data_IF_220492413463
#
_entry.id   IF_220492413463
#
_cell.length_a   1.000
_cell.length_b   1.000
_cell.length_c   1.000
_cell.angle_alpha   90.00
_cell.angle_beta   90.00
_cell.angle_gamma   90.00
#
_symmetry.space_group_name_H-M   'P 1'
#
loop_
_entity.id
_entity.type
_entity.pdbx_description
1 polymer ?
#
# COMPACT_ATOMS: atom_id res chain seq x y z
N UNK A 1 -11.89 -1.12 1.52
CA UNK A 1 -11.80 -2.06 2.18
C UNK A 1 -12.26 -2.74 3.34
N UNK A 2 -13.43 -2.03 3.84
CA UNK A 2 -14.58 -3.11 4.35
C UNK A 2 -15.20 -3.75 3.83
N UNK A 3 -15.42 -4.03 2.42
CA UNK A 3 -15.71 -5.08 1.85
C UNK A 3 -15.15 -6.85 2.08
N UNK A 4 -13.78 -6.26 1.65
CA UNK A 4 -12.83 -7.33 1.56
C UNK A 4 -12.73 -8.12 3.13
N UNK A 5 -12.37 -7.30 4.30
CA UNK A 5 -12.88 -8.27 5.54
C UNK A 5 -14.09 -8.31 5.79
N UNK A 6 -15.42 -8.04 5.41
CA UNK A 6 -16.56 -8.28 5.47
C UNK A 6 -16.66 -10.04 4.65
N UNK A 7 -16.33 -10.33 3.80
CA UNK A 7 -16.23 -11.26 2.81
C UNK A 7 -15.79 -12.31 3.40
N UNK A 8 -14.04 -11.70 4.09
CA UNK A 8 -13.35 -13.41 4.11
C UNK A 8 -13.19 -13.97 5.72
N UNK A 9 -13.98 -12.72 7.02
CA UNK A 9 -14.37 -12.80 8.46
C UNK A 9 -12.71 -13.78 9.14
N UNK A 10 -11.80 -13.86 8.80
CA UNK A 10 -10.39 -14.01 9.22
C UNK A 10 -10.24 -13.83 10.51
N UNK A 11 -10.13 -14.16 11.32
CA UNK A 11 -9.69 -14.35 12.64
C UNK A 11 -8.62 -13.71 12.82
N UNK A 12 -7.59 -12.95 13.57
CA UNK A 12 -6.48 -12.60 13.78
C UNK A 12 -5.89 -13.71 14.58
N UNK A 13 -3.92 -13.70 14.75
CA UNK A 13 -3.76 -14.98 14.98
C UNK A 13 -3.54 -14.18 16.81
N UNK A 14 -2.65 -14.79 17.39
CA UNK A 14 -3.22 -14.67 18.98
C UNK A 14 -2.05 -13.57 19.11
N UNK A 15 -1.67 -12.58 19.73
CA UNK A 15 -0.54 -11.66 19.67
C UNK A 15 0.75 -11.84 20.80
N UNK A 16 1.50 -11.59 20.63
CA UNK A 16 2.81 -12.48 21.35
C UNK A 16 2.98 -11.50 21.93
N UNK A 17 2.32 -10.33 21.94
CA UNK A 17 2.25 -9.33 23.60
C UNK A 17 1.26 -9.21 24.06
N UNK A 18 1.17 -8.56 25.27
CA UNK A 18 -0.21 -8.22 25.70
C UNK A 18 -1.00 -6.94 25.14
N UNK A 19 -1.02 -7.11 23.96
CA UNK A 19 -1.73 -5.70 22.74
C UNK A 19 -2.99 -5.78 22.44
N UNK A 20 -4.16 -5.06 22.90
CA UNK A 20 -5.07 -5.01 22.61
C UNK A 20 -5.38 -4.90 20.57
N UNK A 21 -6.05 -6.38 20.12
CA UNK A 21 -6.63 -6.32 19.35
C UNK A 21 -7.64 -6.04 18.79
N UNK A 22 -7.31 -5.11 17.15
CA UNK A 22 -8.91 -4.25 16.77
C UNK A 22 -9.81 -5.27 16.80
N UNK A 23 -10.59 -4.39 16.98
CA UNK A 23 -12.51 -5.18 17.27
C UNK A 23 -12.90 -5.74 15.47
N UNK A 24 -11.99 -5.78 14.37
CA UNK A 24 -12.10 -5.87 12.82
C UNK A 24 -11.27 -7.61 12.16
N UNK A 25 -11.60 -7.38 11.32
CA UNK A 25 -11.13 -9.04 11.04
C UNK A 25 -9.58 -8.80 10.30
N UNK A 26 -8.84 -9.40 10.04
CA UNK A 26 -7.08 -10.01 9.93
C UNK A 26 -7.15 -9.76 9.04
N UNK A 27 -8.08 -10.02 7.77
CA UNK A 27 -7.72 -10.10 6.29
C UNK A 27 -8.19 -9.01 5.21
N UNK A 28 -7.86 -7.85 4.82
CA UNK A 28 -6.07 -7.86 4.58
C UNK A 28 -5.63 -6.92 5.59
N UNK A 29 -4.15 -6.97 5.56
CA UNK A 29 -3.89 -5.57 6.33
C UNK A 29 -3.87 -4.30 5.85
N UNK A 30 -4.83 -3.46 6.69
CA UNK A 30 -5.06 -2.10 6.16
C UNK A 30 -3.93 -1.11 6.75
N UNK A 31 -2.85 -1.38 7.79
CA UNK A 31 -1.14 -0.81 7.28
C UNK A 31 -0.70 -1.02 6.40
N UNK A 32 -0.81 -2.28 5.90
CA UNK A 32 0.04 -2.90 4.80
C UNK A 32 -0.25 -2.23 3.43
N UNK A 33 -1.84 -2.02 3.00
CA UNK A 33 -2.06 -1.44 2.16
C UNK A 33 -2.26 0.12 1.92
N UNK A 34 -2.53 0.75 3.06
CA UNK A 34 -2.63 1.81 3.22
C UNK A 34 -1.13 2.85 3.11
N UNK A 35 0.10 2.18 4.30
CA UNK A 35 1.48 2.44 3.49
C UNK A 35 2.19 1.82 2.50
N UNK A 36 1.90 1.32 1.28
CA UNK A 36 2.29 0.54 0.46
C UNK A 36 1.60 1.81 -0.45
N UNK A 37 0.26 1.82 -0.59
CA UNK A 37 -0.07 2.68 -1.24
C UNK A 37 0.99 4.26 -1.34
N UNK A 38 0.94 4.97 0.13
CA UNK A 38 1.46 5.94 0.49
C UNK A 38 3.39 6.21 -0.12
N UNK A 39 3.82 4.90 -0.10
CA UNK A 39 5.30 4.50 -0.31
C UNK A 39 5.87 4.71 -2.31
N UNK A 40 4.60 4.01 -2.34
CA UNK A 40 4.47 4.15 -3.71
C UNK A 40 3.79 5.27 -4.25
N UNK A 41 3.30 5.97 -4.18
CA UNK A 41 3.04 7.53 -4.30
C UNK A 41 4.42 8.75 -4.04
N UNK A 42 4.73 8.32 -2.81
CA UNK A 42 5.99 9.24 -2.44
C UNK A 42 6.74 8.65 -3.57
N UNK A 43 7.59 7.62 -3.59
CA UNK A 43 8.91 7.03 -4.21
C UNK A 43 8.48 7.97 -6.13
N UNK A 44 7.05 7.62 -6.67
CA UNK A 44 6.85 8.00 -7.65
C UNK A 44 7.24 9.68 -7.86
N UNK A 45 6.52 10.67 -6.82
CA UNK A 45 6.92 11.94 -6.75
C UNK A 45 8.28 12.38 -6.83
N UNK A 46 8.94 11.95 -5.47
CA UNK A 46 10.63 12.65 -5.59
C UNK A 46 11.11 11.71 -6.10
N UNK A 47 11.20 11.09 -7.31
CA UNK A 47 11.53 10.84 -8.23
C UNK A 47 11.47 10.95 -9.24
N UNK A 48 10.61 11.65 -9.71
CA UNK A 48 9.76 11.97 -11.04
C UNK A 48 11.00 12.98 -12.14
N UNK A 49 11.40 13.91 -10.93
CA UNK A 49 12.52 15.40 -11.99
C UNK A 49 13.52 14.99 -11.27
N UNK A 50 14.04 13.51 -11.36
CA UNK A 50 15.37 13.47 -10.41
C UNK A 50 16.16 12.75 -11.63
N UNK A 51 17.09 13.55 -12.56
CA UNK A 51 18.05 13.02 -13.52
C UNK A 51 19.17 11.52 -13.24
N UNK A 52 19.56 11.57 -11.87
CA UNK A 52 21.00 10.41 -11.84
C UNK A 52 19.35 9.36 -11.42
N UNK A 53 19.97 8.39 -11.98
CA UNK A 53 19.71 7.10 -11.80
C UNK A 53 19.93 6.43 -10.41
N UNK A 54 21.02 6.79 -10.03
CA UNK A 54 21.30 6.33 -8.31
C UNK A 54 20.57 7.06 -7.38
N UNK A 55 20.67 8.53 -7.83
CA UNK A 55 18.99 8.74 -6.86
C UNK A 55 17.68 8.75 -6.73
N UNK A 56 17.67 8.10 -7.98
CA UNK A 56 16.29 7.51 -8.21
C UNK A 56 15.90 5.97 -7.25
N UNK A 57 17.11 5.17 -7.84
CA UNK A 57 17.17 3.68 -7.22
C UNK A 57 17.12 4.25 -5.10
N UNK A 58 17.90 4.91 -5.16
CA UNK A 58 18.15 4.70 -3.28
C UNK A 58 16.45 5.54 -2.58
N UNK A 59 15.50 6.23 -3.64
CA UNK A 59 14.60 6.87 -3.14
C UNK A 59 13.42 5.79 -3.05
N UNK A 60 13.44 5.00 -4.08
CA UNK A 60 12.51 3.83 -4.49
C UNK A 60 13.06 2.70 -3.47
N UNK A 61 14.50 2.50 -3.00
CA UNK A 61 14.59 1.17 -2.15
C UNK A 61 14.04 2.28 -0.30
N UNK A 62 14.52 3.02 -0.21
CA UNK A 62 13.86 4.17 1.08
C UNK A 62 12.26 4.04 1.21
N UNK A 63 11.39 4.52 0.11
CA UNK A 63 9.53 3.99 0.65
C UNK A 63 9.79 2.56 0.80
N UNK A 64 9.97 1.39 -0.38
CA UNK A 64 9.38 0.52 -0.43
C UNK A 64 10.14 -0.31 1.23
N UNK A 65 11.55 -0.08 1.70
CA UNK A 65 11.88 -0.58 2.53
C UNK A 65 10.91 -0.08 4.03
N UNK A 66 10.94 1.03 4.11
CA UNK A 66 9.64 1.93 4.80
C UNK A 66 8.70 0.90 4.76
N UNK A 67 7.85 0.91 4.02
CA UNK A 67 6.78 0.27 3.85
C UNK A 67 6.74 -1.37 4.12
N UNK A 68 8.20 -1.75 3.89
CA UNK A 68 8.04 -3.25 4.19
C UNK A 68 8.74 -3.61 5.79
N UNK A 69 9.00 -2.25 6.67
CA UNK A 69 9.07 -2.80 7.78
C UNK A 69 7.53 -2.40 8.34
N UNK A 70 6.93 -1.21 7.92
CA UNK A 70 5.33 -1.20 8.46
C UNK A 70 4.65 -2.86 8.49
N UNK A 71 5.18 -3.65 7.61
CA UNK A 71 4.77 -4.57 7.19
C UNK A 71 4.88 -5.73 8.18
N UNK A 72 6.13 -5.75 8.08
CA UNK A 72 6.55 -7.11 8.95
C UNK A 72 6.25 -6.56 10.61
N UNK A 73 6.47 -5.36 10.49
CA UNK A 73 6.07 -4.87 12.31
C UNK A 73 4.78 -5.35 12.40
N UNK A 74 3.61 -5.52 11.83
CA UNK A 74 2.37 -5.85 12.18
C UNK A 74 2.42 -7.38 12.35
N UNK A 75 3.23 -8.44 11.59
CA UNK A 75 3.90 -9.58 11.78
C UNK A 75 4.05 -9.53 12.96
N UNK A 76 5.41 -9.31 13.10
CA UNK A 76 5.84 -9.53 14.74
C UNK A 76 5.26 -8.83 16.03
N UNK A 77 4.18 -8.46 15.86
CA UNK A 77 3.39 -7.38 17.22
C UNK A 77 1.82 -8.67 17.01
N UNK A 78 1.94 -10.25 16.05
CA UNK A 78 1.00 -11.04 15.85
C UNK A 78 -0.21 -10.71 15.86
N UNK A 79 -0.67 -9.23 15.01
CA UNK A 79 -1.85 -8.60 14.83
C UNK A 79 -2.05 -8.89 13.08
N UNK A 80 -1.55 -9.41 12.58
CA UNK A 80 -1.87 -9.91 11.00
C UNK A 80 -1.03 -11.42 10.81
N UNK A 81 -1.33 -12.19 9.88
CA UNK A 81 -0.77 -13.15 9.17
C UNK A 81 0.20 -12.42 8.07
N UNK A 82 1.38 -12.47 7.79
CA UNK A 82 2.26 -12.73 6.74
C UNK A 82 1.20 -12.54 4.83
N UNK A 83 0.68 -13.22 5.23
CA UNK A 83 -0.43 -13.42 3.86
C UNK A 83 -1.70 -12.32 4.01
N UNK A 84 -1.90 -11.74 5.26
CA UNK A 84 -2.85 -10.64 5.26
C UNK A 84 -1.68 -9.57 4.67
N UNK A 85 -0.68 -9.42 5.82
CA UNK A 85 0.07 -8.27 4.80
C UNK A 85 0.17 -8.57 3.48
N UNK A 86 0.86 -9.17 2.84
CA UNK A 86 1.16 -9.76 1.50
C UNK A 86 -0.49 -9.16 0.55
N UNK A 87 -1.45 -9.71 0.77
CA UNK A 87 -2.79 -9.25 0.01
C UNK A 87 -3.08 -7.89 -0.04
N UNK A 88 -2.85 -7.37 1.71
CA UNK A 88 -2.44 -5.52 1.80
C UNK A 88 -1.35 -4.68 0.57
N UNK A 89 -0.48 -5.17 0.66
CA UNK A 89 0.36 -4.54 -0.57
C UNK A 89 -0.45 -5.28 -2.10
N UNK A 90 -0.70 -6.61 -2.40
CA UNK A 90 -0.73 -6.64 -3.86
C UNK A 90 -2.72 -5.38 -4.08
N UNK A 91 -3.14 -5.74 -3.31
CA UNK A 91 -4.47 -4.46 -3.15
C UNK A 91 -4.13 -3.30 -3.68
N UNK A 92 -2.95 -2.54 -2.70
CA UNK A 92 -2.57 -1.40 -3.12
C UNK A 92 -1.56 -1.49 -4.44
N UNK A 93 -1.06 -2.15 -5.06
CA UNK A 93 -0.57 -2.45 -6.18
C UNK A 93 -1.46 -2.60 -7.22
N UNK A 94 -2.63 -2.68 -7.24
CA UNK A 94 -3.72 -2.78 -8.10
C UNK A 94 -4.01 -1.80 -7.76
N UNK A 95 -4.83 -1.14 -7.44
CA UNK A 95 -4.96 0.38 -7.03
C UNK A 95 -4.55 1.74 -7.61
N UNK A 96 -3.15 1.39 -6.82
CA UNK A 96 -1.89 2.50 -7.39
C UNK A 96 -1.96 2.32 -8.98
N UNK A 97 -1.97 1.23 -9.85
CA UNK A 97 -1.56 1.39 -11.16
C UNK A 97 -3.00 1.99 -12.04
N UNK A 98 -3.97 1.13 -11.51
CA UNK A 98 -5.73 1.72 -12.11
C UNK A 98 -5.60 3.03 -12.12
N UNK A 99 -5.61 4.04 -10.52
CA UNK A 99 -5.37 5.64 -10.39
C UNK A 99 -4.48 5.98 -11.73
N UNK A 100 -3.22 5.26 -10.93
CA UNK A 100 -2.18 6.24 -12.43
C UNK A 100 -2.15 6.00 -13.51
N UNK A 101 -3.24 4.84 -14.21
CA UNK A 101 -3.47 4.89 -15.59
C UNK A 101 -4.55 5.68 -15.89
N UNK A 102 -5.50 5.79 -14.76
CA UNK A 102 -6.40 6.69 -15.20
C UNK A 102 -6.43 8.07 -14.62
N UNK A 103 -5.58 8.84 -14.59
CA UNK A 103 -4.69 10.07 -14.32
C UNK A 103 -3.98 10.47 -15.62
N UNK A 104 -3.26 8.94 -16.23
CA UNK A 104 -2.46 9.29 -17.66
C UNK A 104 -3.61 9.41 -18.64
N UNK A 105 -4.41 8.73 -18.85
CA UNK A 105 -5.75 8.80 -19.52
C UNK A 105 -6.61 10.08 -19.65
N UNK A 106 -6.76 10.69 -18.56
CA UNK A 106 -7.28 12.01 -17.93
C UNK A 106 -6.23 12.84 -18.61
N UNK A 107 -5.17 13.33 -18.55
CA UNK A 107 -4.20 14.11 -18.72
C UNK A 107 -3.84 13.90 -20.25
N UNK A 108 -4.26 13.17 -20.73
CA UNK A 108 -3.80 12.68 -22.73
C UNK A 108 -5.15 13.17 -23.24
N UNK A 109 -6.61 13.11 -22.34
CA UNK A 109 -7.61 13.89 -23.44
C UNK A 109 -7.64 14.94 -23.47
N UNK A 110 -7.84 15.63 -25.13
CA UNK A 110 -7.76 16.73 -25.67
C UNK A 110 -8.99 17.79 -25.10
N UNK A 111 -8.45 19.07 -24.69
CA UNK A 111 -9.43 19.90 -24.05
C UNK A 111 -10.45 20.08 -25.33
N UNK A 112 -12.09 19.99 -24.57
CA UNK A 112 -13.06 20.19 -25.40
C UNK A 112 -13.05 21.77 -26.02
N UNK A 113 -12.84 21.78 -27.15
CA UNK A 113 -13.29 22.97 -27.49
C UNK A 113 -13.97 23.63 -26.97
N UNK A 114 -13.29 24.97 -26.53
CA UNK A 114 -14.26 26.11 -25.55
C UNK A 114 -15.40 26.52 -26.72
N UNK A 115 -16.66 26.14 -27.01
CA UNK A 115 -17.60 26.82 -27.99
C UNK A 115 -17.56 28.27 -27.82
#
# INVERSE_FOLDING_TARGET
MWVLKTGFHRSRPEPFFDTRLPASYSFPSGHAMLSFCLCLSAAALFSANQKSRLVRAVIWIFWLGLSGAIGYSRIYLGVHYPSDVLAGYLAALVWSLAVGSAYQKWRRAPSLPVA
#
